data_IF_466726349882
#
_entry.id   IF_466726349882
#
_cell.length_a   1.000
_cell.length_b   1.000
_cell.length_c   1.000
_cell.angle_alpha   90.00
_cell.angle_beta   90.00
_cell.angle_gamma   90.00
#
_symmetry.space_group_name_H-M   'P 1'
#
loop_
_entity.id
_entity.type
_entity.pdbx_description
1 polymer ?
#
# COMPACT_ATOMS: atom_id res chain seq x y z
N UNK A 1 -14.18 -3.62 32.21
CA UNK A 1 -13.95 -4.70 30.56
C UNK A 1 -12.98 -4.53 30.06
N UNK A 2 -12.07 -4.98 29.27
CA UNK A 2 -11.29 -4.35 28.19
C UNK A 2 -11.27 -4.44 27.23
N UNK A 3 -10.95 -3.19 26.54
CA UNK A 3 -11.54 -3.18 25.00
C UNK A 3 -10.54 -4.09 24.47
N UNK A 4 -11.53 -4.59 23.00
CA UNK A 4 -10.53 -5.08 22.05
C UNK A 4 -9.70 -4.48 21.47
N UNK A 5 -8.67 -4.83 21.43
CA UNK A 5 -7.18 -3.87 20.39
C UNK A 5 -6.76 -4.48 19.13
N UNK A 6 -7.30 -4.10 18.12
CA UNK A 6 -6.64 -4.73 16.79
C UNK A 6 -5.25 -4.63 16.85
N UNK A 7 -4.55 -5.79 16.46
CA UNK A 7 -2.63 -5.39 16.16
C UNK A 7 -2.30 -4.87 15.02
N UNK A 8 -2.72 -3.28 14.96
CA UNK A 8 -2.47 -2.41 14.46
C UNK A 8 -1.44 -1.64 14.67
N UNK A 9 -0.31 -1.52 13.65
CA UNK A 9 1.13 -1.45 14.30
C UNK A 9 0.87 0.68 13.82
N UNK A 10 1.04 0.82 15.21
CA UNK A 10 1.49 2.40 15.62
C UNK A 10 2.28 2.84 14.51
N UNK A 11 1.45 4.30 14.28
CA UNK A 11 1.89 5.13 13.31
C UNK A 11 1.45 4.92 12.18
N UNK A 12 0.39 4.05 12.02
CA UNK A 12 -0.53 3.78 10.34
C UNK A 12 -1.28 4.45 10.55
N UNK A 13 -1.55 5.38 9.47
CA UNK A 13 -2.93 6.43 9.37
C UNK A 13 -3.70 5.96 8.18
N UNK A 14 -4.85 6.10 8.48
CA UNK A 14 -5.51 5.80 7.36
C UNK A 14 -6.16 7.27 6.45
N UNK A 15 -5.32 6.96 5.38
CA UNK A 15 -5.87 8.11 4.32
C UNK A 15 -6.78 7.60 2.93
N UNK A 16 -7.89 8.06 2.45
CA UNK A 16 -8.34 7.97 1.81
C UNK A 16 -7.63 8.07 0.35
N UNK A 17 -8.13 7.71 -0.74
CA UNK A 17 -7.17 7.79 -1.99
C UNK A 17 -7.93 7.27 -3.32
N UNK A 18 -8.33 7.88 -4.22
CA UNK A 18 -9.14 8.10 -5.58
C UNK A 18 -8.19 7.30 -6.24
N UNK A 19 -8.66 6.12 -6.98
CA UNK A 19 -7.75 5.24 -7.27
C UNK A 19 -8.80 5.37 -8.81
N UNK A 20 -7.89 5.46 -9.79
CA UNK A 20 -8.90 5.26 -11.33
C UNK A 20 -8.93 3.85 -11.61
N UNK A 21 -10.12 3.74 -12.27
CA UNK A 21 -10.47 2.30 -12.55
C UNK A 21 -9.61 1.45 -13.09
N UNK A 22 -8.64 2.21 -13.87
CA UNK A 22 -7.83 1.32 -14.86
C UNK A 22 -6.40 0.79 -13.58
N UNK A 23 -6.72 1.35 -12.93
CA UNK A 23 -5.47 0.93 -12.24
C UNK A 23 -5.27 0.07 -10.48
N UNK A 24 -7.15 -0.02 -10.39
CA UNK A 24 -7.66 -0.81 -9.86
C UNK A 24 -7.57 -1.87 -10.40
N UNK A 25 -7.89 -1.92 -11.64
CA UNK A 25 -8.19 -3.28 -12.27
C UNK A 25 -6.52 -3.93 -12.50
N UNK A 26 -5.39 -3.19 -12.77
CA UNK A 26 -4.24 -3.62 -12.87
C UNK A 26 -3.79 -4.13 -11.40
N UNK A 27 -3.75 -3.26 -10.58
CA UNK A 27 -3.58 -3.99 -9.13
C UNK A 27 -4.15 -5.33 -8.82
N UNK A 28 -5.43 -5.43 -9.02
CA UNK A 28 -6.09 -6.78 -8.72
C UNK A 28 -5.97 -8.03 -9.88
N UNK A 29 -5.52 -7.43 -10.93
CA UNK A 29 -4.54 -8.64 -11.93
C UNK A 29 -3.48 -8.90 -11.39
N UNK A 30 -2.69 -8.13 -10.87
CA UNK A 30 -1.25 -8.42 -10.33
C UNK A 30 -1.06 -8.78 -8.96
N UNK A 31 -2.52 -8.84 -8.31
CA UNK A 31 -2.13 -9.76 -7.11
C UNK A 31 -3.08 -10.74 -7.02
N UNK A 32 -3.71 -11.25 -8.07
CA UNK A 32 -4.49 -12.43 -8.63
C UNK A 32 -4.04 -13.79 -7.97
N UNK A 33 -4.17 -14.76 -7.32
CA UNK A 33 -3.91 -15.95 -7.33
C UNK A 33 -3.00 -15.87 -6.16
N UNK A 34 -2.39 -14.28 -5.48
CA UNK A 34 -1.85 -14.40 -4.43
C UNK A 34 -2.33 -13.97 -3.24
N UNK A 35 -1.53 -13.84 -2.28
CA UNK A 35 -2.00 -14.00 -0.80
C UNK A 35 -1.70 -12.21 -0.24
N UNK A 36 -1.09 -11.56 -1.81
CA UNK A 36 -1.01 -10.19 -1.49
C UNK A 36 -2.14 -9.49 -1.14
N UNK A 37 -2.64 -8.53 -0.16
CA UNK A 37 -3.72 -7.85 -0.31
C UNK A 37 -3.58 -6.46 -1.45
N UNK A 38 -4.89 -6.15 -1.55
CA UNK A 38 -4.59 -4.67 -1.72
C UNK A 38 -3.70 -3.41 -1.93
N UNK A 39 -3.79 -3.07 -0.13
CA UNK A 39 -3.46 -2.51 0.60
C UNK A 39 -1.91 -2.91 0.82
N UNK A 40 -1.51 -4.18 0.44
CA UNK A 40 -0.62 -4.22 0.81
C UNK A 40 0.52 -3.89 -0.45
N UNK A 41 0.16 -4.23 -1.46
CA UNK A 41 0.26 -4.23 -2.64
C UNK A 41 0.53 -2.29 -3.07
N UNK A 42 -0.34 -1.64 -2.95
CA UNK A 42 -0.61 -0.08 -3.05
C UNK A 42 0.92 0.09 -1.86
N UNK A 43 0.98 -0.29 -0.60
CA UNK A 43 2.07 0.30 0.15
C UNK A 43 3.45 -0.11 -0.47
N UNK A 44 3.71 -1.33 -0.70
CA UNK A 44 5.17 -1.74 -0.51
C UNK A 44 5.36 -0.69 -2.61
N UNK A 45 4.44 -0.79 -3.18
CA UNK A 45 4.21 0.03 -4.60
C UNK A 45 5.01 1.36 -4.35
N UNK A 46 4.12 1.95 -3.12
CA UNK A 46 4.49 3.42 -2.59
C UNK A 46 6.10 3.48 -2.03
N UNK A 47 6.78 2.47 -1.25
CA UNK A 47 7.99 2.75 -0.92
C UNK A 47 9.02 2.60 -2.34
N UNK A 48 8.26 1.46 -2.61
CA UNK A 48 9.27 1.16 -3.89
C UNK A 48 9.28 2.89 -5.04
N UNK A 49 8.48 3.76 -5.08
CA UNK A 49 8.19 4.80 -5.67
C UNK A 49 9.55 5.71 -5.18
N UNK A 50 9.10 5.55 -3.61
CA UNK A 50 10.20 6.64 -2.86
C UNK A 50 11.12 6.60 -2.99
N UNK A 51 11.72 5.15 -2.80
CA UNK A 51 13.06 4.82 -2.82
C UNK A 51 13.65 5.04 -4.37
N UNK A 52 13.23 5.20 -5.62
CA UNK A 52 13.45 5.16 -6.46
C UNK A 52 13.87 7.19 -6.58
N UNK A 53 13.13 8.04 -6.17
CA UNK A 53 12.94 9.36 -6.17
C UNK A 53 14.14 9.73 -5.47
N UNK A 54 14.52 8.89 -4.24
CA UNK A 54 15.61 9.60 -3.70
C UNK A 54 16.69 8.87 -4.78
N UNK A 55 16.61 7.75 -5.25
CA UNK A 55 17.98 7.57 -6.05
C UNK A 55 18.54 8.74 -6.94
N UNK A 56 16.68 9.00 -7.87
CA UNK A 56 17.07 10.23 -8.93
C UNK A 56 17.52 11.50 -8.02
N UNK A 57 17.13 11.78 -6.79
CA UNK A 57 17.71 13.37 -6.48
C UNK A 57 19.23 13.35 -5.66
N UNK A 58 19.37 11.85 -5.66
CA UNK A 58 20.80 11.79 -4.92
C UNK A 58 21.92 11.53 -5.91
N UNK A 59 22.27 12.57 -6.84
CA UNK A 59 23.66 12.42 -7.89
C UNK A 59 24.51 11.19 -7.65
#
# INVERSE_FOLDING_TARGET
MRKFELPIPPRSTTKSVRFPNDVIEGVEKAIRGTECTFTAFVVEATRVALENLEEEENP
#
